data_IF_612586109597
#
_entry.id   IF_612586109597
#
_cell.length_a   1.000
_cell.length_b   1.000
_cell.length_c   1.000
_cell.angle_alpha   90.00
_cell.angle_beta   90.00
_cell.angle_gamma   90.00
#
_symmetry.space_group_name_H-M   'P 1'
#
loop_
_entity.id
_entity.type
_entity.pdbx_description
1 polymer ?
#
# COMPACT_ATOMS: atom_id res chain seq x y z
N UNK A 1 -0.21 -11.73 -5.03
CA UNK A 1 -1.23 -12.67 -5.90
C UNK A 1 -1.13 -11.97 -7.72
N UNK A 2 -0.31 -11.43 -8.00
CA UNK A 2 -0.43 -11.14 -9.40
C UNK A 2 -1.47 -9.68 -9.20
N UNK A 3 -1.71 -9.74 -10.85
CA UNK A 3 -2.26 -8.65 -11.22
C UNK A 3 -3.58 -8.75 -11.44
N UNK A 4 -4.61 -7.50 -11.78
CA UNK A 4 -6.05 -7.56 -12.01
C UNK A 4 -6.51 -8.24 -10.85
N UNK A 5 -8.02 -8.10 -10.64
CA UNK A 5 -9.00 -8.68 -9.73
C UNK A 5 -10.41 -9.87 -11.04
N UNK A 6 -10.58 -10.73 -10.35
CA UNK A 6 -12.02 -11.29 -11.40
C UNK A 6 -12.91 -10.51 -11.31
N UNK A 7 -13.74 -10.70 -12.95
CA UNK A 7 -14.97 -9.63 -12.95
C UNK A 7 -15.99 -9.37 -12.07
N UNK A 8 -16.04 -10.43 -11.40
CA UNK A 8 -17.78 -9.92 -10.48
C UNK A 8 -16.54 -9.30 -9.67
N UNK A 9 -15.52 -8.38 -9.39
CA UNK A 9 -14.99 -7.87 -8.28
C UNK A 9 -15.91 -6.73 -7.68
N UNK A 10 -15.98 -7.50 -6.19
CA UNK A 10 -16.98 -6.47 -5.18
C UNK A 10 -15.78 -6.10 -3.88
N UNK A 11 -15.66 -4.65 -4.07
CA UNK A 11 -14.66 -4.25 -2.67
C UNK A 11 -15.15 -4.71 -1.20
N UNK A 12 -16.40 -4.56 -1.08
CA UNK A 12 -17.15 -5.76 0.11
C UNK A 12 -17.11 -7.05 0.48
N UNK A 13 -16.75 -7.40 -0.19
CA UNK A 13 -16.63 -9.07 0.08
C UNK A 13 -15.00 -9.56 -0.83
N UNK A 14 -14.18 -9.97 0.05
CA UNK A 14 -13.32 -10.73 -0.57
C UNK A 14 -13.21 -11.79 -1.24
N UNK A 15 -13.82 -12.54 -1.32
CA UNK A 15 -14.28 -13.76 -1.66
C UNK A 15 -13.56 -13.77 -3.78
N UNK A 16 -14.59 -12.33 -3.77
CA UNK A 16 -14.30 -11.68 -5.44
C UNK A 16 -13.47 -11.34 -5.58
N UNK A 17 -11.79 -11.08 -4.75
CA UNK A 17 -10.55 -10.16 -5.21
C UNK A 17 -9.47 -11.12 -5.16
N UNK A 18 -8.43 -11.00 -6.08
CA UNK A 18 -7.02 -11.48 -5.70
C UNK A 18 -6.74 -11.16 -4.36
N UNK A 19 -6.47 -12.37 -3.69
CA UNK A 19 -6.49 -12.19 -2.31
C UNK A 19 -4.49 -12.51 -1.76
N UNK A 20 -3.98 -12.07 -0.93
CA UNK A 20 -2.58 -12.86 -1.08
C UNK A 20 -2.55 -14.02 -0.86
N UNK A 21 -1.12 -14.82 -1.11
CA UNK A 21 -0.91 -16.34 -1.20
C UNK A 21 -0.64 -16.54 0.11
N UNK A 22 0.08 -17.93 0.03
CA UNK A 22 0.59 -18.25 1.85
C UNK A 22 1.94 -17.34 1.35
N UNK A 23 2.73 -17.47 0.51
CA UNK A 23 4.02 -16.80 0.58
C UNK A 23 4.03 -15.16 0.87
N UNK A 24 2.84 -14.73 0.29
CA UNK A 24 2.28 -13.09 0.59
C UNK A 24 2.25 -12.65 1.68
N UNK A 25 1.49 -13.81 2.95
CA UNK A 25 1.44 -13.71 4.15
C UNK A 25 2.72 -13.85 4.41
N UNK A 26 3.63 -14.51 4.16
CA UNK A 26 4.73 -15.21 4.77
C UNK A 26 5.65 -13.61 4.55
N UNK A 27 5.32 -13.10 3.57
CA UNK A 27 6.50 -12.16 3.34
C UNK A 27 5.76 -10.86 4.29
N UNK A 28 4.56 -10.32 4.10
CA UNK A 28 3.81 -9.31 5.52
C UNK A 28 4.36 -9.47 6.67
N UNK A 29 4.25 -10.79 7.24
CA UNK A 29 5.03 -11.35 8.41
C UNK A 29 6.55 -10.41 8.27
N UNK A 30 7.08 -10.96 7.57
CA UNK A 30 8.71 -10.28 7.71
C UNK A 30 8.97 -8.89 7.26
N UNK A 31 7.86 -8.47 6.97
CA UNK A 31 7.72 -7.06 6.62
C UNK A 31 7.38 -6.61 8.39
N UNK A 32 6.61 -6.98 8.87
CA UNK A 32 6.29 -6.35 10.27
C UNK A 32 7.54 -6.90 10.98
N UNK A 33 7.98 -7.63 10.96
CA UNK A 33 9.70 -7.89 11.81
C UNK A 33 10.54 -7.24 11.20
N UNK A 34 11.02 -6.84 10.34
CA UNK A 34 11.62 -5.92 10.00
C UNK A 34 11.68 -4.38 10.39
N UNK A 35 10.34 -3.90 10.51
CA UNK A 35 9.53 -2.72 11.27
C UNK A 35 10.25 -2.37 12.75
N UNK A 36 9.70 -3.75 13.29
CA UNK A 36 9.96 -4.16 14.69
C UNK A 36 11.38 -4.59 15.44
N UNK A 37 12.48 -4.73 14.24
CA UNK A 37 13.64 -5.50 14.50
C UNK A 37 14.62 -4.22 14.48
N UNK A 38 14.62 -3.27 13.58
CA UNK A 38 14.83 -2.18 13.36
C UNK A 38 14.34 -0.66 14.20
N UNK A 39 13.49 -0.81 15.06
CA UNK A 39 13.22 -0.20 15.78
C UNK A 39 12.31 1.10 14.99
N UNK A 40 11.92 0.90 13.51
CA UNK A 40 11.51 2.16 13.01
C UNK A 40 10.00 2.63 13.72
N UNK A 41 10.24 3.85 13.63
CA UNK A 41 9.02 4.60 14.45
C UNK A 41 8.10 5.08 13.04
N UNK A 42 6.54 4.58 13.61
CA UNK A 42 5.43 4.98 12.84
C UNK A 42 4.51 5.43 13.43
N UNK A 43 4.03 6.50 12.74
CA UNK A 43 3.37 7.27 13.43
C UNK A 43 1.84 6.58 12.62
N UNK A 44 1.27 7.01 11.46
CA UNK A 44 -0.14 5.76 11.05
C UNK A 44 0.45 5.09 10.55
N UNK A 45 -0.55 4.10 9.98
CA UNK A 45 -0.19 3.30 9.32
C UNK A 45 -1.91 3.18 8.05
N UNK A 46 -1.84 3.00 6.76
CA UNK A 46 -2.55 3.47 6.00
C UNK A 46 -3.13 2.34 5.03
N UNK A 47 -4.32 2.05 4.71
CA UNK A 47 -4.05 0.62 3.26
C UNK A 47 -5.03 1.77 2.94
N UNK A 48 -5.20 0.75 1.27
CA UNK A 48 -6.44 0.27 0.70
C UNK A 48 -7.33 -0.14 1.05
N UNK A 49 -8.49 0.34 0.20
CA UNK A 49 -10.04 -0.78 1.15
C UNK A 49 -9.86 -2.45 0.31
N UNK A 50 -8.79 -2.56 -0.48
CA UNK A 50 -8.58 -3.80 -1.01
C UNK A 50 -8.31 -4.77 0.31
N UNK A 51 -8.67 -5.66 -0.16
CA UNK A 51 -8.57 -6.88 0.95
C UNK A 51 -7.19 -7.43 1.34
N UNK A 52 -6.55 -7.49 0.07
CA UNK A 52 -5.16 -7.94 0.22
C UNK A 52 -3.92 -6.51 0.87
N UNK A 53 -4.56 -5.38 0.55
CA UNK A 53 -3.75 -4.79 1.63
C UNK A 53 -3.84 -4.67 2.61
N UNK A 54 -5.41 -4.72 3.23
CA UNK A 54 -5.74 -4.66 4.38
C UNK A 54 -5.36 -6.19 5.44
N UNK A 55 -5.15 -6.96 4.48
CA UNK A 55 -4.46 -8.12 4.96
C UNK A 55 -3.15 -8.02 5.20
N UNK A 56 -2.18 -7.32 4.16
CA UNK A 56 -0.77 -6.91 4.66
C UNK A 56 -0.50 -6.07 5.62
N UNK A 57 -1.12 -4.79 5.86
CA UNK A 57 -1.47 -4.07 6.88
C UNK A 57 -1.41 -4.41 8.22
N UNK A 58 -2.66 -5.72 8.41
CA UNK A 58 -2.32 -6.36 9.71
C UNK A 58 -1.63 -7.02 10.05
N UNK A 59 -1.32 -7.73 9.42
CA UNK A 59 -0.53 -9.36 9.67
C UNK A 59 1.28 -8.10 9.54
N UNK A 60 1.18 -7.02 9.25
CA UNK A 60 2.60 -6.63 9.24
C UNK A 60 2.82 -5.46 10.77
N UNK A 61 1.46 -4.76 10.81
CA UNK A 61 1.61 -3.75 11.76
C UNK A 61 0.54 -3.85 12.76
N UNK A 62 -0.80 -4.54 12.68
CA UNK A 62 -1.96 -5.19 13.27
C UNK A 62 -2.55 -3.59 13.03
N UNK A 63 -2.66 -2.49 13.95
CA UNK A 63 -3.37 -1.56 13.46
C UNK A 63 -3.27 -0.63 12.71
N UNK A 64 -4.54 -0.29 11.53
CA UNK A 64 -4.04 0.45 10.71
C UNK A 64 -5.91 1.28 10.40
N UNK A 65 -6.21 2.02 9.47
CA UNK A 65 -7.23 2.53 9.00
C UNK A 65 -7.35 2.54 7.49
N UNK A 66 -8.28 2.32 6.87
CA UNK A 66 -8.63 2.36 5.18
C UNK A 66 -8.75 4.04 4.93
N UNK A 67 -8.29 4.02 3.73
CA UNK A 67 -8.44 5.35 2.92
C UNK A 67 -8.67 5.29 1.82
N UNK A 68 -9.35 6.10 0.87
CA UNK A 68 -10.12 5.87 -0.45
C UNK A 68 -9.03 6.10 -1.46
N UNK A 69 -8.03 7.00 -1.32
CA UNK A 69 -7.23 7.78 -2.67
C UNK A 69 -6.00 6.62 -1.99
N UNK A 70 -5.79 5.54 -1.21
CA UNK A 70 -4.81 4.57 -1.58
C UNK A 70 -5.13 3.23 -2.67
N UNK A 71 -6.93 3.62 -3.13
CA UNK A 71 -7.56 2.04 -3.81
C UNK A 71 -7.13 1.53 -5.37
N UNK A 72 -6.83 0.58 -5.74
CA UNK A 72 -6.07 0.84 -7.09
C UNK A 72 -6.91 1.25 -8.01
N UNK A 73 -6.78 1.64 -9.29
CA UNK A 73 -7.54 2.57 -10.47
C UNK A 73 -6.99 1.61 -11.72
N UNK A 74 -6.07 -0.22 -11.28
CA UNK A 74 -5.56 -0.48 -12.65
C UNK A 74 -7.12 -1.05 -13.55
N UNK A 75 -7.68 -1.01 -13.17
CA UNK A 75 -9.16 -1.82 -13.28
C UNK A 75 -9.48 -0.61 -14.31
N UNK A 76 -9.81 -0.46 -15.49
CA UNK A 76 -10.86 0.33 -16.39
C UNK A 76 -12.09 1.26 -15.54
N UNK A 77 -12.24 0.33 -14.93
CA UNK A 77 -13.97 0.38 -13.89
C UNK A 77 -13.41 1.66 -13.03
N UNK A 78 -12.08 2.00 -12.60
CA UNK A 78 -11.57 2.79 -11.42
C UNK A 78 -10.92 3.69 -12.37
N UNK A 79 -10.27 3.37 -13.48
CA UNK A 79 -9.42 4.58 -14.02
C UNK A 79 -9.85 5.99 -13.79
N UNK A 80 -11.07 5.88 -13.95
CA UNK A 80 -11.67 7.44 -14.05
C UNK A 80 -11.12 8.19 -12.84
N UNK A 81 -10.82 7.63 -11.16
CA UNK A 81 -10.49 8.24 -10.09
C UNK A 81 -9.31 8.32 -9.80
N UNK A 82 -8.10 8.08 -10.73
CA UNK A 82 -6.92 8.42 -10.42
C UNK A 82 -6.36 9.91 -10.11
N UNK A 83 -6.90 10.35 -11.14
CA UNK A 83 -6.60 12.02 -10.76
C UNK A 83 -7.06 12.63 -9.14
N UNK A 84 -7.90 12.17 -8.78
CA UNK A 84 -8.80 12.75 -7.50
C UNK A 84 -8.26 12.04 -6.42
N UNK A 85 -7.76 10.90 -6.86
CA UNK A 85 -7.17 10.10 -5.84
C UNK A 85 -5.32 10.82 -5.70
N UNK A 86 -5.01 10.71 -6.48
CA UNK A 86 -3.58 11.31 -6.29
C UNK A 86 -3.55 13.08 -6.08
N UNK A 87 -4.50 13.65 -6.61
CA UNK A 87 -4.68 14.82 -5.80
C UNK A 87 -4.48 14.59 -3.89
N UNK A 88 -5.70 14.19 -3.22
CA UNK A 88 -6.26 13.68 -2.32
C UNK A 88 -4.76 13.30 -1.38
N UNK A 89 -3.87 12.14 -2.16
CA UNK A 89 -2.83 11.28 -0.81
C UNK A 89 -1.77 12.43 -1.06
N UNK A 90 -1.58 13.59 -2.49
CA UNK A 90 -0.27 14.40 -2.43
C UNK A 90 -0.63 15.64 -1.19
N UNK A 91 -1.82 15.98 -1.27
CA UNK A 91 -2.52 17.06 -0.20
C UNK A 91 -2.72 16.19 1.34
N UNK A 92 -2.70 15.33 1.37
CA UNK A 92 -2.76 14.20 2.88
C UNK A 92 -1.37 13.85 3.24
N UNK A 93 -0.40 13.81 2.54
CA UNK A 93 1.38 13.63 2.58
C UNK A 93 1.90 15.05 3.14
N UNK A 94 1.81 16.03 2.32
CA UNK A 94 2.29 17.04 2.32
C UNK A 94 1.69 18.06 4.12
N UNK A 95 0.42 17.79 3.74
CA UNK A 95 0.05 18.19 5.14
C UNK A 95 0.19 17.25 6.68
N UNK A 96 0.54 16.09 6.23
CA UNK A 96 1.33 15.01 7.80
C UNK A 96 2.80 15.49 8.04
N UNK A 97 2.04 15.97 9.35
CA UNK A 97 3.19 16.55 10.55
C UNK A 97 3.20 15.75 11.59
N UNK A 98 4.95 14.64 11.52
CA UNK A 98 5.31 13.69 12.47
C UNK A 98 6.59 13.89 12.49
N UNK A 99 7.48 13.24 13.43
CA UNK A 99 8.62 12.58 13.40
C UNK A 99 8.97 11.49 12.56
N UNK A 100 7.66 10.86 13.07
CA UNK A 100 7.97 9.67 12.86
C UNK A 100 7.28 9.11 11.47
N UNK A 101 7.59 7.48 10.83
CA UNK A 101 7.04 7.49 9.50
C UNK A 101 5.41 7.38 9.03
N UNK A 102 4.91 7.73 8.35
CA UNK A 102 3.75 7.36 7.92
C UNK A 102 3.63 6.34 6.90
N UNK A 103 2.98 4.99 7.10
CA UNK A 103 3.23 3.95 6.72
C UNK A 103 1.54 3.70 5.44
N UNK A 104 1.97 3.78 4.09
CA UNK A 104 0.80 3.59 3.20
C UNK A 104 1.03 2.34 2.57
N UNK A 105 -0.16 1.14 2.40
CA UNK A 105 -0.02 0.24 1.72
C UNK A 105 -1.34 0.05 0.68
N UNK A 106 -0.49 -0.13 -0.35
CA UNK A 106 -1.43 0.26 -1.05
C UNK A 106 -0.70 -0.43 -2.58
N UNK A 107 -1.03 -0.16 -4.39
CA UNK A 107 -0.92 -1.17 -5.21
C UNK A 107 0.42 -0.18 -5.81
N UNK A 108 0.66 -1.43 -7.04
CA UNK A 108 1.65 -0.42 -8.11
C UNK A 108 1.66 -0.02 -8.80
N UNK A 109 0.41 0.34 -8.69
CA UNK A 109 0.08 1.18 -10.31
C UNK A 109 -0.11 2.83 -9.85
N UNK A 110 -0.33 3.06 -7.94
CA UNK A 110 -0.45 3.82 -7.35
C UNK A 110 0.95 4.44 -7.53
N UNK A 111 1.83 3.36 -7.08
CA UNK A 111 3.42 4.43 -6.45
C UNK A 111 3.80 4.17 -7.84
N UNK A 112 3.28 3.98 -9.10
CA UNK A 112 4.13 4.04 -10.37
C UNK A 112 3.74 5.32 -10.33
N UNK A 113 2.66 6.02 -10.33
CA UNK A 113 2.22 7.24 -10.85
C UNK A 113 2.62 8.44 -9.87
N UNK A 114 2.59 7.86 -8.64
CA UNK A 114 3.44 9.36 -7.73
C UNK A 114 4.85 9.44 -7.74
N UNK A 115 5.98 8.02 -7.72
CA UNK A 115 6.60 7.73 -7.63
C UNK A 115 7.66 7.27 -8.83
N UNK A 116 6.62 6.91 -9.94
CA UNK A 116 7.13 6.80 -11.69
C UNK A 116 8.68 5.34 -11.17
N UNK A 117 7.44 4.80 -10.36
CA UNK A 117 8.61 3.56 -10.04
C UNK A 117 7.82 2.19 -10.05
N UNK A 118 8.58 1.08 -10.79
CA UNK A 118 7.83 0.16 -10.90
C UNK A 118 8.02 -0.79 -9.79
N UNK A 119 7.12 -1.22 -8.83
CA UNK A 119 7.49 -1.67 -7.16
C UNK A 119 6.91 -2.97 -7.73
N UNK A 120 7.66 -3.85 -7.01
CA UNK A 120 7.19 -5.40 -7.13
C UNK A 120 6.66 -5.58 -5.96
N UNK A 121 5.37 -6.85 -5.71
CA UNK A 121 5.10 -7.17 -4.55
C UNK A 121 6.26 -7.58 -2.79
N UNK A 122 5.57 -6.53 -2.42
CA UNK A 122 5.88 -6.35 -0.86
C UNK A 122 6.81 -5.07 -0.70
N UNK A 123 7.59 -5.04 -1.80
CA UNK A 123 8.51 -4.01 -2.34
C UNK A 123 8.38 -2.56 -1.08
N UNK A 124 9.54 -2.32 -0.55
CA UNK A 124 9.14 -0.87 -0.26
C UNK A 124 9.68 -0.41 -0.65
N UNK A 125 8.76 1.06 -1.02
CA UNK A 125 9.47 2.11 -1.33
C UNK A 125 9.67 3.30 -0.47
N UNK A 126 10.80 3.92 -0.42
CA UNK A 126 10.60 5.42 0.71
C UNK A 126 10.90 6.59 -0.19
N UNK A 127 10.31 7.91 0.87
CA UNK A 127 10.42 9.08 0.02
C UNK A 127 9.76 9.86 0.73
N UNK A 128 10.53 11.31 0.56
CA UNK A 128 9.68 12.54 0.97
C UNK A 128 8.64 12.89 0.84
N UNK A 129 8.02 14.21 1.59
CA UNK A 129 6.67 14.42 1.33
C UNK A 129 6.48 14.81 0.26
N UNK A 130 7.41 14.64 -0.77
CA UNK A 130 7.32 15.65 -2.34
C UNK A 130 7.26 14.54 -2.80
N UNK A 131 7.23 13.27 -2.65
CA UNK A 131 7.30 11.75 -3.58
C UNK A 131 8.66 12.23 -4.17
N UNK A 132 9.57 12.41 -3.69
CA UNK A 132 11.01 12.27 -3.76
C UNK A 132 11.47 10.54 -3.55
N UNK A 133 12.03 10.28 -4.42
CA UNK A 133 12.24 8.71 -4.07
C UNK A 133 13.75 8.94 -3.10
N UNK A 134 13.66 8.24 -1.93
CA UNK A 134 14.93 7.96 -1.12
C UNK A 134 15.61 6.67 -1.45
N UNK A 135 14.84 5.73 -1.26
CA UNK A 135 15.48 4.05 -1.73
C UNK A 135 14.24 2.92 -1.62
N UNK A 136 14.64 2.13 -1.99
CA UNK A 136 13.87 0.86 -1.81
C UNK A 136 14.56 -0.21 -0.93
N UNK A 137 13.81 -1.08 -0.43
CA UNK A 137 13.70 -2.23 1.01
C UNK A 137 13.23 -3.61 0.50
N UNK A 138 13.68 -4.29 -0.03
CA UNK A 138 13.09 -5.77 -0.29
C UNK A 138 13.09 -6.40 0.59
N UNK A 139 12.06 -7.46 1.22
CA UNK A 139 11.93 -7.86 1.88
C UNK A 139 11.70 -9.76 1.74
N UNK A 140 12.95 -10.39 1.95
CA UNK A 140 13.37 -11.53 1.69
C UNK A 140 12.49 -13.05 2.80
N UNK A 141 11.87 -13.54 2.03
CA UNK A 141 11.30 -14.52 3.27
C UNK A 141 11.42 -15.95 2.53
#
# INVERSE_FOLDING_TARGET
PGSGDPNNFNLNDCSTQRNLSEDGRKQAQYIGDFFRKNKIRMDKVLSSEWCRCKETAKIAFKDFSTISFLNSFYSSKFAKNKDKQVEALNKYVKEFKSDKNLILVTHYVLISEVLDYSASSGEIVVSDKNFNMIGTIEIKY
#
